data_IF_980619574920
#
_entry.id   IF_980619574920
#
_cell.length_a   1.000
_cell.length_b   1.000
_cell.length_c   1.000
_cell.angle_alpha   90.00
_cell.angle_beta   90.00
_cell.angle_gamma   90.00
#
_symmetry.space_group_name_H-M   'P 1'
#
loop_
_entity.id
_entity.type
_entity.pdbx_description
1 polymer ?
#
# COMPACT_ATOMS: atom_id res chain seq x y z
N UNK A 1 -4.86 19.18 8.65
CA UNK A 1 -4.07 19.46 6.99
C UNK A 1 -2.88 18.29 6.77
N UNK A 2 -2.99 17.65 5.41
CA UNK A 2 -2.10 16.60 5.51
C UNK A 2 -1.11 16.95 4.81
N UNK A 3 0.54 16.59 4.50
CA UNK A 3 1.17 16.79 3.81
C UNK A 3 1.76 15.64 2.92
N UNK A 4 1.84 15.89 1.97
CA UNK A 4 1.92 14.38 0.91
C UNK A 4 0.96 13.69 0.50
N UNK A 5 0.61 13.81 -0.96
CA UNK A 5 -0.55 12.94 -1.52
C UNK A 5 -0.02 11.25 -1.70
N UNK A 6 0.85 10.89 -1.52
CA UNK A 6 1.28 9.73 -1.54
C UNK A 6 0.53 8.36 -0.95
N UNK A 7 1.04 7.07 -0.84
CA UNK A 7 0.10 6.13 -0.64
C UNK A 7 -0.02 6.43 1.29
N UNK A 8 0.77 7.22 1.91
CA UNK A 8 0.74 7.24 3.39
C UNK A 8 -0.65 8.28 3.77
N UNK A 9 -0.04 9.58 2.84
CA UNK A 9 -1.08 10.40 3.09
C UNK A 9 -2.67 10.37 2.43
N UNK A 10 -2.56 9.69 1.59
CA UNK A 10 -3.93 9.06 0.99
C UNK A 10 -4.56 8.43 1.83
N UNK A 11 -3.75 7.44 2.49
CA UNK A 11 -4.39 6.28 3.20
C UNK A 11 -5.14 6.82 4.31
N UNK A 12 -3.76 7.71 4.85
CA UNK A 12 -4.53 8.52 6.09
C UNK A 12 -5.91 9.61 5.59
N UNK A 13 -5.68 10.20 4.49
CA UNK A 13 -7.25 10.40 4.36
C UNK A 13 -8.34 9.94 4.27
N UNK A 14 -8.05 8.55 4.00
CA UNK A 14 -9.18 7.68 3.62
C UNK A 14 -10.04 7.14 5.26
N UNK A 15 -8.97 6.95 6.01
CA UNK A 15 -8.70 6.78 7.47
C UNK A 15 -9.57 7.39 8.33
N UNK A 16 -9.46 8.37 7.86
CA UNK A 16 -9.98 10.46 8.41
C UNK A 16 -11.17 10.57 8.16
N UNK A 17 -11.74 10.27 6.94
CA UNK A 17 -12.98 10.43 6.12
C UNK A 17 -14.43 10.62 7.00
N UNK A 18 -14.23 8.86 7.71
CA UNK A 18 -15.53 8.62 8.77
C UNK A 18 -16.17 9.99 9.79
N UNK A 19 -14.47 10.24 9.84
CA UNK A 19 -14.54 11.19 10.95
C UNK A 19 -14.92 12.74 10.17
N UNK A 20 -14.54 12.89 9.09
CA UNK A 20 -14.21 14.12 8.59
C UNK A 20 -15.62 14.26 8.46
N UNK A 21 -16.48 13.36 7.63
CA UNK A 21 -17.72 13.78 7.70
C UNK A 21 -18.56 13.69 9.13
N UNK A 22 -18.47 13.09 10.15
CA UNK A 22 -19.29 12.84 11.59
C UNK A 22 -19.17 14.26 12.13
N UNK A 23 -17.72 15.27 12.07
CA UNK A 23 -17.42 16.24 12.74
C UNK A 23 -17.07 17.39 11.86
N UNK A 24 -17.93 17.27 10.05
CA UNK A 24 -17.63 18.46 9.79
C UNK A 24 -16.38 18.79 9.54
N UNK A 25 -15.35 17.88 9.49
CA UNK A 25 -13.82 18.77 9.65
C UNK A 25 -13.44 19.10 8.01
N UNK A 26 -12.60 20.65 8.10
CA UNK A 26 -11.87 20.90 6.67
C UNK A 26 -10.79 19.97 6.81
N UNK A 27 -10.50 19.29 5.79
CA UNK A 27 -8.95 18.97 5.62
C UNK A 27 -8.47 18.82 4.57
N UNK A 28 -7.69 19.56 4.35
CA UNK A 28 -6.49 19.68 3.48
C UNK A 28 -5.26 18.63 3.08
N UNK A 29 -5.23 18.28 1.80
CA UNK A 29 -4.07 16.94 1.37
C UNK A 29 -3.41 18.19 0.62
N UNK A 30 -2.16 17.78 0.73
CA UNK A 30 -1.26 18.84 0.03
C UNK A 30 -0.07 18.17 -0.42
N UNK A 31 -0.20 18.48 -1.87
CA UNK A 31 1.31 17.12 -2.40
C UNK A 31 1.96 18.61 -3.12
N UNK A 32 3.19 18.43 -3.46
CA UNK A 32 4.64 18.90 -3.84
C UNK A 32 4.46 18.64 -5.36
N UNK A 33 4.05 17.92 -5.84
CA UNK A 33 3.86 17.22 -7.21
C UNK A 33 2.40 17.35 -8.03
N UNK A 34 2.65 18.38 -9.10
CA UNK A 34 1.28 19.19 -9.70
C UNK A 34 0.47 17.60 -10.12
N UNK A 35 -0.93 17.11 -9.79
CA UNK A 35 -2.33 16.87 -10.09
C UNK A 35 -2.54 17.05 -11.47
N UNK A 36 -1.45 16.69 -12.50
CA UNK A 36 -2.95 16.87 -14.04
C UNK A 36 -3.05 16.03 -14.32
N UNK A 37 -4.36 16.59 -15.09
CA UNK A 37 -5.40 15.29 -16.09
C UNK A 37 -4.33 13.90 -16.72
N UNK A 38 -2.88 14.01 -16.78
CA UNK A 38 -1.79 13.70 -17.40
C UNK A 38 -1.94 12.84 -16.39
N UNK A 39 -1.67 12.88 -15.03
CA UNK A 39 -0.87 12.62 -13.84
C UNK A 39 -2.27 11.25 -13.69
N UNK A 40 -3.32 11.38 -13.73
CA UNK A 40 -4.26 10.39 -13.69
C UNK A 40 -4.54 9.43 -15.21
N UNK A 41 -4.08 9.96 -16.20
CA UNK A 41 -4.08 8.81 -17.73
C UNK A 41 -2.64 8.30 -17.40
N UNK A 42 -1.35 8.71 -16.98
CA UNK A 42 0.17 8.27 -16.89
C UNK A 42 0.42 7.08 -15.88
N UNK A 43 0.54 6.74 -16.15
CA UNK A 43 1.30 5.39 -14.61
C UNK A 43 2.11 5.99 -13.94
N UNK A 44 3.20 7.31 -14.10
CA UNK A 44 3.74 7.75 -13.78
C UNK A 44 3.80 9.98 -13.07
N UNK A 45 3.58 9.68 -11.84
CA UNK A 45 3.02 10.88 -10.66
C UNK A 45 4.62 10.90 -10.80
N UNK A 46 5.39 12.05 -10.57
CA UNK A 46 6.79 12.61 -10.30
C UNK A 46 7.20 11.95 -8.44
N UNK A 47 6.31 12.16 -7.86
CA UNK A 47 6.25 11.41 -6.45
C UNK A 47 6.28 10.18 -6.02
N UNK A 48 5.35 9.47 -6.79
CA UNK A 48 5.05 8.08 -6.97
C UNK A 48 6.29 7.50 -7.24
N UNK A 49 6.85 6.91 -6.04
CA UNK A 49 8.30 5.82 -5.94
C UNK A 49 8.23 4.71 -7.30
N UNK A 50 8.42 4.72 -8.77
CA UNK A 50 7.80 3.89 -9.60
C UNK A 50 8.38 2.32 -8.67
N UNK A 51 8.88 2.17 -7.99
CA UNK A 51 9.28 1.13 -7.36
C UNK A 51 8.41 0.05 -7.17
N UNK A 52 7.85 -0.92 -7.25
CA UNK A 52 6.94 -1.71 -7.14
C UNK A 52 6.69 -1.98 -5.35
N UNK A 53 5.87 -1.62 -4.78
CA UNK A 53 5.55 -1.92 -3.57
C UNK A 53 5.18 -3.18 -3.27
N UNK A 54 5.89 -3.68 -2.40
CA UNK A 54 5.23 -4.81 -1.81
C UNK A 54 4.18 -4.89 -0.50
N UNK A 55 2.76 -4.90 -0.41
CA UNK A 55 2.16 -5.01 0.61
C UNK A 55 2.04 -5.72 1.37
N UNK A 56 2.44 -6.17 2.54
CA UNK A 56 2.19 -6.78 3.31
C UNK A 56 0.92 -7.13 3.78
N UNK A 57 0.18 -8.66 4.08
CA UNK A 57 -0.95 -9.38 4.03
C UNK A 57 -1.37 -8.06 5.24
N UNK A 58 -1.05 -7.96 6.60
CA UNK A 58 -1.50 -7.07 7.44
C UNK A 58 -1.99 -5.49 6.97
N UNK A 59 -1.15 -4.79 5.95
CA UNK A 59 -1.43 -4.08 5.53
C UNK A 59 -2.67 -3.87 4.59
N UNK A 60 -2.71 -5.22 4.03
CA UNK A 60 -3.51 -5.50 2.60
C UNK A 60 -5.19 -5.34 3.19
N UNK A 61 -5.29 -6.25 4.62
CA UNK A 61 -5.95 -5.87 5.59
C UNK A 61 -6.78 -5.01 6.69
N UNK A 62 -5.77 -4.21 6.52
CA UNK A 62 -6.17 -2.61 6.49
C UNK A 62 -6.90 -1.90 5.94
N UNK A 63 -6.29 -1.84 4.45
CA UNK A 63 -6.77 -1.75 3.42
C UNK A 63 -8.16 -1.77 3.13
N UNK A 64 -8.33 -2.77 2.97
CA UNK A 64 -9.59 -3.74 3.04
C UNK A 64 -10.84 -3.04 3.97
N UNK A 65 -10.37 -2.94 5.41
CA UNK A 65 -11.21 -2.02 6.58
C UNK A 65 -11.49 -0.83 6.14
N UNK A 66 -10.39 0.25 5.33
CA UNK A 66 -10.43 1.11 4.87
C UNK A 66 -11.68 1.18 3.37
N UNK A 67 -11.62 0.08 2.85
CA UNK A 67 -12.73 0.54 1.89
C UNK A 67 -12.00 0.23 0.35
N UNK A 68 -10.49 0.51 0.54
CA UNK A 68 -9.93 1.12 -0.71
C UNK A 68 -8.70 -0.60 -1.25
N UNK A 69 -9.00 -1.67 -0.91
CA UNK A 69 -8.13 -2.67 -1.23
C UNK A 69 -8.88 -3.28 -2.83
N UNK A 70 -10.05 -2.88 -2.59
CA UNK A 70 -10.58 -3.82 -4.21
C UNK A 70 -10.20 -2.97 -5.56
N UNK A 71 -10.00 -1.86 -4.88
CA UNK A 71 -9.58 -1.21 -6.41
C UNK A 71 -7.83 -1.65 -6.21
N UNK A 72 -7.27 -1.27 -5.10
CA UNK A 72 -6.28 -1.55 -5.01
C UNK A 72 -5.29 -2.68 -6.20
N UNK A 73 -6.42 -4.22 -5.46
CA UNK A 73 -5.99 -5.29 -5.86
C UNK A 73 -5.73 -5.93 -7.23
N UNK A 74 -6.36 -4.55 -8.44
CA UNK A 74 -6.50 -5.01 -9.38
C UNK A 74 -5.51 -4.94 -10.36
N UNK A 75 -4.35 -4.39 -9.34
CA UNK A 75 -3.06 -3.60 -10.14
C UNK A 75 -2.12 -4.46 -9.46
N UNK A 76 -2.75 -5.00 -8.17
CA UNK A 76 -1.81 -5.72 -7.69
C UNK A 76 -1.21 -7.24 -7.85
N UNK A 77 -0.08 -8.28 -7.65
CA UNK A 77 0.12 -9.17 -8.01
C UNK A 77 0.58 -9.84 -6.87
N UNK A 78 0.32 -10.70 -6.85
CA UNK A 78 0.38 -11.74 -5.60
C UNK A 78 1.54 -12.44 -5.16
N UNK A 79 3.02 -12.26 -4.47
CA UNK A 79 4.40 -12.67 -4.21
C UNK A 79 3.95 -14.08 -3.49
N UNK A 80 4.29 -14.73 -4.49
CA UNK A 80 4.48 -16.59 -3.94
C UNK A 80 5.98 -16.77 -3.18
N UNK A 81 6.73 -16.70 -3.56
CA UNK A 81 8.09 -16.82 -3.28
C UNK A 81 9.02 -15.23 -2.59
N UNK A 82 9.27 -15.48 -1.42
CA UNK A 82 11.12 -14.60 -1.37
C UNK A 82 11.75 -15.17 -0.74
N UNK A 83 12.94 -14.71 -1.68
CA UNK A 83 14.18 -15.11 -1.46
C UNK A 83 15.27 -14.00 -0.85
N UNK A 84 15.83 -14.66 0.63
CA UNK A 84 16.75 -13.61 0.77
C UNK A 84 17.88 -13.97 1.08
N UNK A 85 18.99 -13.67 0.45
CA UNK A 85 20.65 -13.75 0.70
C UNK A 85 21.24 -12.89 1.21
N UNK A 86 22.31 -12.34 1.36
CA UNK A 86 23.47 -11.82 2.28
C UNK A 86 24.86 -12.13 1.81
N UNK A 87 25.37 -11.08 1.20
CA UNK A 87 26.44 -11.19 0.51
C UNK A 87 27.66 -11.35 1.46
N UNK A 88 28.48 -12.36 1.30
CA UNK A 88 29.58 -12.25 2.11
C UNK A 88 29.28 -13.68 3.34
N UNK A 89 27.88 -14.30 3.77
CA UNK A 89 27.36 -14.38 4.91
C UNK A 89 26.85 -15.95 4.16
N UNK A 90 27.28 -17.13 4.13
CA UNK A 90 26.60 -18.69 4.04
C UNK A 90 25.20 -18.34 4.72
N UNK A 91 24.22 -18.60 4.29
CA UNK A 91 22.93 -18.65 4.44
C UNK A 91 21.42 -17.89 3.39
N UNK A 92 20.68 -18.79 3.73
CA UNK A 92 19.80 -18.10 2.58
C UNK A 92 18.13 -18.46 3.43
N UNK A 93 17.30 -17.49 3.61
CA UNK A 93 15.58 -17.73 3.68
C UNK A 93 14.58 -17.40 2.54
N UNK A 94 14.40 -18.94 2.60
CA UNK A 94 12.93 -18.85 1.63
C UNK A 94 11.78 -18.73 2.03
N UNK A 95 10.76 -17.65 1.60
CA UNK A 95 9.62 -17.85 2.50
C UNK A 95 8.58 -18.09 0.81
N UNK A 96 7.39 -19.13 1.47
CA UNK A 96 6.75 -19.47 0.42
C UNK A 96 5.25 -19.23 0.91
N UNK A 97 4.27 -18.51 0.23
CA UNK A 97 2.96 -18.56 0.47
C UNK A 97 2.38 -19.62 0.80
N UNK A 98 2.59 -20.77 0.29
CA UNK A 98 2.01 -22.09 0.39
C UNK A 98 2.68 -22.46 2.24
N UNK A 99 3.18 -22.05 2.65
CA UNK A 99 3.89 -22.44 3.78
C UNK A 99 3.32 -21.52 4.98
N UNK A 100 3.56 -20.18 4.44
CA UNK A 100 3.09 -19.50 5.54
C UNK A 100 1.29 -19.59 6.07
N UNK A 101 0.42 -19.97 4.58
CA UNK A 101 -1.09 -20.23 5.06
C UNK A 101 -1.38 -21.23 5.42
N UNK A 102 -0.46 -22.09 6.01
CA UNK A 102 -0.98 -23.60 6.24
C UNK A 102 -0.56 -23.36 7.94
N UNK A 103 0.58 -22.53 8.07
CA UNK A 103 0.51 -21.91 9.36
C UNK A 103 -0.30 -21.39 10.42
N UNK A 104 -0.65 -20.35 9.77
CA UNK A 104 -2.01 -19.61 10.18
C UNK A 104 -3.52 -20.57 9.99
N UNK A 105 -3.50 -21.71 9.80
CA UNK A 105 -4.97 -22.58 9.83
C UNK A 105 -4.61 -24.08 9.93
N UNK A 106 -3.65 -24.22 11.11
CA UNK A 106 -3.17 -25.32 11.81
C UNK A 106 -4.30 -25.69 12.41
N UNK A 107 -5.25 -26.00 12.36
CA UNK A 107 -6.10 -26.96 13.39
C UNK A 107 -7.58 -25.53 13.87
#
# INVERSE_FOLDING_TARGET
MIVGGGLVGASLGCALAPLIERYGWRVAVIESAPLTAQSLESAWQPSFDARASAIAEGSAQRFQQLGVWEAMRTEATPIKRIHISERGRLGATRLNAAELVSRRWGT
#
